data_IF_109813285530
#
_entry.id   IF_109813285530
#
_cell.length_a   1.000
_cell.length_b   1.000
_cell.length_c   1.000
_cell.angle_alpha   90.00
_cell.angle_beta   90.00
_cell.angle_gamma   90.00
#
_symmetry.space_group_name_H-M   'P 1'
#
loop_
_entity.id
_entity.type
_entity.pdbx_description
1 polymer ?
#
# COMPACT_ATOMS: atom_id res chain seq x y z
N UNK A 1 12.89 2.46 5.06
CA UNK A 1 13.47 0.93 5.83
C UNK A 1 12.72 0.56 6.80
N UNK A 2 11.83 -0.48 6.82
CA UNK A 2 11.30 -0.95 8.27
C UNK A 2 11.72 -2.13 8.81
N UNK A 3 12.75 -2.56 8.17
CA UNK A 3 13.62 -3.89 8.50
C UNK A 3 12.69 -5.37 8.86
N UNK A 4 11.42 -4.90 8.32
CA UNK A 4 10.28 -6.44 8.88
C UNK A 4 9.84 -6.69 8.11
N UNK A 5 9.83 -7.04 6.40
CA UNK A 5 9.13 -7.42 5.53
C UNK A 5 10.13 -7.55 4.10
N UNK A 6 9.98 -8.33 3.57
CA UNK A 6 10.60 -8.47 1.73
C UNK A 6 9.87 -7.27 0.85
N UNK A 7 10.56 -6.26 0.42
CA UNK A 7 9.73 -5.60 -0.64
C UNK A 7 9.02 -6.19 -1.69
N UNK A 8 7.95 -6.74 -1.60
CA UNK A 8 7.73 -7.57 -2.72
C UNK A 8 6.51 -6.20 -3.53
N UNK A 9 5.90 -5.23 -3.14
CA UNK A 9 4.88 -4.46 -4.13
C UNK A 9 5.62 -3.24 -4.51
N UNK A 10 5.66 -2.57 -6.18
CA UNK A 10 6.16 -1.64 -6.49
C UNK A 10 4.78 -1.01 -6.82
N UNK A 11 5.14 0.15 -6.94
CA UNK A 11 4.20 1.62 -7.19
C UNK A 11 4.55 1.97 -8.71
N UNK A 12 3.65 2.21 -9.61
CA UNK A 12 4.03 2.61 -10.82
C UNK A 12 3.34 4.12 -11.13
N UNK A 13 3.17 4.45 -9.88
CA UNK A 13 2.44 5.64 -10.46
C UNK A 13 3.68 6.86 -9.13
N UNK A 14 4.18 6.52 -8.15
CA UNK A 14 5.05 7.09 -7.47
C UNK A 14 6.39 7.22 -8.63
N UNK A 15 7.22 8.41 -8.17
CA UNK A 15 8.21 8.90 -8.27
C UNK A 15 9.35 7.76 -7.76
N UNK A 16 10.47 7.47 -8.31
CA UNK A 16 11.08 6.41 -8.54
C UNK A 16 11.19 5.26 -8.18
N UNK A 17 12.16 4.13 -8.06
CA UNK A 17 11.59 2.71 -7.84
C UNK A 17 11.82 2.23 -6.56
N UNK A 18 10.48 1.98 -5.54
CA UNK A 18 10.59 1.66 -4.22
C UNK A 18 10.00 0.38 -4.44
N UNK A 19 10.56 -0.70 -3.76
CA UNK A 19 9.86 -2.20 -3.51
C UNK A 19 9.44 -2.04 -1.72
N UNK A 20 8.31 -2.01 -1.65
CA UNK A 20 7.84 -2.34 -0.07
C UNK A 20 7.16 -3.50 0.35
N UNK A 21 7.51 -3.60 0.98
CA UNK A 21 6.63 -4.65 2.20
C UNK A 21 4.88 -4.33 2.34
N UNK A 22 4.28 -5.39 2.64
CA UNK A 22 3.11 -5.19 2.98
C UNK A 22 2.14 -4.36 3.85
N UNK A 23 2.88 -3.76 4.75
CA UNK A 23 2.48 -2.58 5.95
C UNK A 23 3.49 -1.39 5.65
N UNK A 24 3.94 -1.41 4.99
CA UNK A 24 4.90 -0.04 4.57
C UNK A 24 4.27 0.62 3.09
N UNK A 25 3.62 -0.31 2.37
CA UNK A 25 2.87 0.35 1.24
C UNK A 25 1.55 0.63 1.43
N UNK A 26 1.17 0.48 2.55
CA UNK A 26 -0.34 1.01 3.08
C UNK A 26 -0.56 1.54 3.44
N UNK A 27 1.01 2.70 4.61
CA UNK A 27 1.20 3.23 5.06
C UNK A 27 1.26 4.18 4.13
N UNK A 28 2.42 4.05 3.10
CA UNK A 28 2.88 5.29 2.32
C UNK A 28 2.12 5.81 1.46
N UNK A 29 1.25 4.98 1.62
CA UNK A 29 0.07 5.04 0.04
C UNK A 29 -1.33 5.62 0.64
N UNK A 30 -1.56 6.44 2.01
CA UNK A 30 -2.52 6.70 3.04
C UNK A 30 -3.88 7.37 1.84
N UNK A 31 -2.60 8.56 1.42
CA UNK A 31 -3.44 9.61 0.76
C UNK A 31 -3.66 9.89 -0.35
N UNK A 32 -3.22 8.34 -1.34
CA UNK A 32 -2.79 8.35 -2.61
C UNK A 32 -3.68 7.07 -2.66
N UNK A 33 -4.52 6.55 -2.56
CA UNK A 33 -5.67 5.24 -2.24
C UNK A 33 -5.31 4.90 -3.86
N UNK A 34 -5.29 5.61 -4.91
CA UNK A 34 -5.41 4.56 -6.08
C UNK A 34 -4.61 4.62 -7.33
N UNK A 35 -3.42 4.51 -6.71
CA UNK A 35 -1.67 4.48 -7.31
C UNK A 35 -1.75 3.19 -8.00
N UNK A 36 -1.58 3.00 -9.12
CA UNK A 36 -1.20 1.66 -9.76
C UNK A 36 -0.35 0.48 -8.66
N UNK A 37 -0.65 -0.21 -8.57
CA UNK A 37 0.20 -1.37 -7.47
C UNK A 37 0.92 -2.18 -8.33
N UNK A 38 1.68 -3.01 -7.93
CA UNK A 38 2.08 -4.41 -8.55
C UNK A 38 2.95 -5.06 -7.64
N UNK A 39 2.68 -6.69 -7.47
CA UNK A 39 2.72 -7.46 -6.37
C UNK A 39 3.72 -8.59 -6.85
N UNK A 40 5.06 -8.87 -6.74
CA UNK A 40 5.96 -10.06 -7.24
C UNK A 40 5.34 -11.50 -6.84
N UNK A 41 4.98 -12.22 -7.31
CA UNK A 41 4.49 -13.71 -7.46
C UNK A 41 5.43 -14.51 -7.46
N UNK A 42 6.68 -14.00 -6.97
CA UNK A 42 7.68 -15.16 -7.03
C UNK A 42 8.48 -15.24 -8.64
N UNK A 43 7.72 -14.57 -9.55
CA UNK A 43 7.95 -14.86 -11.11
C UNK A 43 8.02 -13.52 -11.64
N UNK A 44 6.82 -12.79 -11.44
CA UNK A 44 7.16 -11.76 -12.39
C UNK A 44 6.05 -10.41 -11.34
N UNK A 45 5.31 -9.33 -11.86
CA UNK A 45 4.60 -8.57 -11.54
C UNK A 45 3.26 -8.36 -11.74
N UNK A 46 2.22 -8.72 -11.02
CA UNK A 46 0.99 -8.54 -11.21
C UNK A 46 0.29 -7.50 -11.16
N UNK A 47 -0.57 -7.16 -11.40
CA UNK A 47 -1.31 -5.83 -10.93
C UNK A 47 -1.91 -5.94 -9.95
N UNK A 48 -1.96 -5.39 -8.35
CA UNK A 48 -2.75 -5.24 -7.10
C UNK A 48 -3.27 -4.42 -7.13
N UNK A 49 -4.56 -3.99 -5.93
CA UNK A 49 -4.43 -2.96 -5.14
C UNK A 49 -4.11 -2.77 -3.77
N UNK A 50 -3.90 -1.45 -3.36
CA UNK A 50 -4.03 -1.30 -2.01
C UNK A 50 -5.05 -2.17 -1.14
N UNK A 51 -6.83 -2.00 -1.93
CA UNK A 51 -7.67 -3.27 -0.95
C UNK A 51 -7.50 -4.19 -0.68
N UNK A 52 -6.68 -5.40 -2.14
CA UNK A 52 -6.08 -6.39 -2.01
C UNK A 52 -5.08 -6.59 -1.21
N UNK A 53 -4.38 -5.47 -0.75
CA UNK A 53 -3.07 -5.35 0.53
C UNK A 53 -3.67 -5.64 1.65
N UNK A 54 -5.26 -5.28 1.69
CA UNK A 54 -5.63 -5.40 3.31
C UNK A 54 -5.66 -3.67 3.73
N UNK A 55 -5.77 -2.73 2.84
CA UNK A 55 -6.13 -1.17 2.67
C UNK A 55 -7.50 -1.48 3.33
N UNK A 56 -8.04 -0.01 4.03
CA UNK A 56 -8.72 0.18 4.37
C UNK A 56 -8.87 1.64 3.81
N UNK A 57 -10.25 2.10 3.67
CA UNK A 57 -10.42 4.06 3.16
C UNK A 57 -11.09 4.25 4.21
N UNK A 58 -10.81 4.90 5.11
CA UNK A 58 -11.02 6.19 5.99
C UNK A 58 -11.89 7.41 5.68
N UNK A 59 -12.96 7.82 5.15
CA UNK A 59 -13.82 9.18 4.68
C UNK A 59 -13.24 10.18 5.57
N UNK A 60 -13.02 9.79 6.43
CA UNK A 60 -13.06 10.94 7.41
C UNK A 60 -11.29 11.38 8.39
N UNK A 61 -11.20 12.27 8.97
CA UNK A 61 -9.99 12.85 10.01
C UNK A 61 -8.93 12.49 9.19
N UNK A 62 -8.78 12.80 8.18
CA UNK A 62 -7.96 13.00 7.24
C UNK A 62 -6.86 11.22 6.55
N UNK A 63 -8.03 10.60 7.12
CA UNK A 63 -8.24 9.32 6.35
C UNK A 63 -7.80 8.36 7.30
N UNK A 64 -7.73 9.03 8.33
CA UNK A 64 -7.55 8.20 10.06
C UNK A 64 -9.03 7.22 10.40
N UNK A 65 -8.70 5.78 10.93
CA UNK A 65 -10.28 5.61 11.96
C UNK A 65 -10.81 6.81 13.01
N UNK A 66 -12.08 6.62 12.82
CA UNK A 66 -13.22 6.84 13.30
C UNK A 66 -12.62 6.75 15.26
N UNK A 67 -12.55 7.53 15.86
CA UNK A 67 -11.83 7.25 17.27
C UNK A 67 -13.11 6.53 18.14
N UNK A 68 -14.28 6.73 17.52
CA UNK A 68 -15.32 5.79 17.88
C UNK A 68 -15.93 4.77 17.11
N UNK A 69 -15.31 4.16 16.20
CA UNK A 69 -15.66 2.82 15.57
C UNK A 69 -16.12 1.59 16.86
N UNK A 70 -16.79 1.79 17.33
CA UNK A 70 -17.69 0.69 17.70
C UNK A 70 -18.52 -0.24 17.19
#
# INVERSE_FOLDING_TARGET
DCGEGEGLIQCLSCSGTHAWCPSCVLKAHQHNPFHNLQLWNGRFYETTTLQAQGYIMYLGHGGEPCPNLS
#
